data_IF_751760473564
#
_entry.id   IF_751760473564
#
_cell.length_a   1.000
_cell.length_b   1.000
_cell.length_c   1.000
_cell.angle_alpha   90.00
_cell.angle_beta   90.00
_cell.angle_gamma   90.00
#
_symmetry.space_group_name_H-M   'P 1'
#
loop_
_entity.id
_entity.type
_entity.pdbx_description
1 polymer ?
#
# COMPACT_ATOMS: atom_id res chain seq x y z
N UNK A 1 -25.23 -5.23 -2.45
CA UNK A 1 -24.52 -5.43 -3.43
C UNK A 1 -22.77 -5.06 -3.14
N UNK A 2 -21.82 -5.82 -3.63
CA UNK A 2 -20.51 -5.38 -3.17
C UNK A 2 -19.82 -5.07 -4.34
N UNK A 3 -19.40 -4.11 -4.62
CA UNK A 3 -18.21 -3.36 -5.79
C UNK A 3 -16.99 -3.38 -5.53
N UNK A 4 -16.57 -4.05 -6.56
CA UNK A 4 -14.63 -4.33 -6.21
C UNK A 4 -14.50 -2.78 -7.02
N UNK A 5 -13.56 -2.46 -6.36
CA UNK A 5 -12.31 -1.13 -6.57
C UNK A 5 -11.05 -1.76 -6.56
N UNK A 6 -10.48 -1.44 -7.52
CA UNK A 6 -8.77 -1.78 -7.94
C UNK A 6 -8.35 -0.43 -7.87
N UNK A 7 -6.99 -0.68 -6.82
CA UNK A 7 -6.41 0.60 -6.50
C UNK A 7 -4.68 -0.14 -6.80
N UNK A 8 -4.04 0.91 -7.21
CA UNK A 8 -2.49 0.66 -7.50
C UNK A 8 -2.14 1.63 -6.47
N UNK A 9 -1.20 1.33 -5.60
CA UNK A 9 0.03 2.11 -4.50
C UNK A 9 0.80 2.50 -5.39
N UNK A 10 1.37 3.72 -5.05
CA UNK A 10 2.30 4.40 -6.01
C UNK A 10 3.47 3.37 -5.47
N UNK A 11 4.28 3.60 -6.71
CA UNK A 11 5.43 2.21 -6.58
C UNK A 11 6.61 2.67 -5.71
N UNK A 12 7.06 1.96 -4.74
CA UNK A 12 7.98 1.60 -3.85
C UNK A 12 9.34 1.65 -3.67
N UNK A 13 10.46 2.57 -3.72
CA UNK A 13 11.65 2.19 -4.16
C UNK A 13 12.04 1.14 -2.89
N UNK A 14 13.30 0.01 -3.34
CA UNK A 14 13.52 -1.06 -2.43
C UNK A 14 14.72 0.28 -1.51
N UNK A 15 15.53 0.62 -1.70
CA UNK A 15 16.26 1.61 -1.00
C UNK A 15 16.00 2.38 0.26
N UNK A 16 14.38 2.34 0.52
CA UNK A 16 13.32 2.68 1.53
C UNK A 16 13.28 1.50 2.46
N UNK A 17 13.47 -0.02 1.86
CA UNK A 17 13.57 -1.15 2.73
C UNK A 17 14.79 -1.49 2.73
N UNK A 18 16.03 -0.51 2.47
CA UNK A 18 17.33 -1.23 2.99
C UNK A 18 18.21 -1.95 1.63
N UNK A 19 17.72 -2.21 0.85
CA UNK A 19 18.13 -2.57 0.00
C UNK A 19 19.29 -1.49 -0.92
N UNK A 20 20.55 -2.30 -0.91
CA UNK A 20 21.97 -1.15 -1.58
C UNK A 20 21.50 -1.41 -3.02
N UNK A 21 22.00 0.28 -3.30
CA UNK A 21 22.11 1.12 -4.63
C UNK A 21 23.15 1.61 -4.96
N UNK A 22 24.09 2.10 -3.93
CA UNK A 22 25.12 2.73 -4.24
C UNK A 22 26.30 1.72 -5.03
N UNK A 23 26.58 0.47 -4.83
CA UNK A 23 27.44 0.27 -5.14
C UNK A 23 28.29 -0.17 -6.54
N UNK A 24 26.97 0.34 -7.53
CA UNK A 24 26.96 -0.22 -8.94
C UNK A 24 26.97 1.01 -9.63
N UNK A 25 26.83 2.16 -9.14
CA UNK A 25 27.06 3.34 -9.46
C UNK A 25 28.06 3.10 -11.30
N UNK A 26 28.08 4.10 -12.07
CA UNK A 26 28.28 3.46 -13.53
C UNK A 26 28.02 2.65 -13.81
N UNK A 27 27.71 1.75 -13.46
CA UNK A 27 27.92 -0.02 -14.13
C UNK A 27 26.04 0.15 -14.58
N UNK A 28 25.99 -0.72 -15.75
CA UNK A 28 25.05 -0.50 -16.35
C UNK A 28 24.12 -2.38 -15.05
N UNK A 29 22.85 -1.59 -14.82
CA UNK A 29 21.89 -2.02 -13.31
C UNK A 29 20.55 -2.74 -14.25
N UNK A 30 20.06 -3.66 -13.96
CA UNK A 30 19.00 -3.92 -14.18
C UNK A 30 17.52 -3.96 -12.76
N UNK A 31 16.95 -2.78 -12.77
CA UNK A 31 16.03 -2.73 -11.90
C UNK A 31 14.49 -3.63 -12.20
N UNK A 32 14.33 -3.89 -11.36
CA UNK A 32 13.28 -4.87 -11.19
C UNK A 32 12.06 -4.36 -10.17
N UNK A 33 10.81 -4.82 -10.40
CA UNK A 33 9.73 -4.34 -9.94
C UNK A 33 8.66 -5.82 -9.42
N UNK A 34 8.54 -6.04 -8.06
CA UNK A 34 7.77 -6.75 -7.45
C UNK A 34 6.77 -6.17 -7.48
N UNK A 35 5.56 -6.95 -7.64
CA UNK A 35 3.68 -6.40 -6.87
C UNK A 35 3.20 -7.55 -6.29
N UNK A 36 2.81 -7.41 -5.07
CA UNK A 36 1.41 -8.19 -4.32
C UNK A 36 0.55 -7.78 -4.64
N UNK A 37 -0.77 -8.71 -4.56
CA UNK A 37 -2.07 -7.91 -4.54
C UNK A 37 -2.68 -8.63 -3.07
N UNK A 38 -3.07 -7.24 -2.90
CA UNK A 38 -4.24 -7.85 -1.60
C UNK A 38 -5.65 -7.80 -1.98
N UNK A 39 -6.73 -8.31 -1.12
CA UNK A 39 -8.56 -7.51 -0.90
C UNK A 39 -8.27 -7.50 0.37
N UNK A 40 -9.11 -5.86 0.42
CA UNK A 40 -10.17 -6.17 2.08
C UNK A 40 -11.31 -5.45 1.86
N UNK A 41 -12.03 -5.98 2.58
CA UNK A 41 -13.71 -5.34 2.14
C UNK A 41 -14.05 -4.33 3.63
N UNK A 42 -14.56 -3.54 3.35
CA UNK A 42 -14.61 -2.56 4.42
C UNK A 42 -15.97 -1.35 3.83
N UNK A 43 -16.38 -0.70 4.91
CA UNK A 43 -17.45 -0.17 4.93
C UNK A 43 -17.00 1.82 5.04
N UNK A 44 -18.02 2.56 3.84
CA UNK A 44 -17.48 4.09 4.44
C UNK A 44 -18.73 4.40 4.09
N UNK A 45 -18.60 5.99 4.17
CA UNK A 45 -19.56 6.75 3.56
C UNK A 45 -18.95 8.07 2.66
N UNK A 46 -19.38 7.94 1.76
CA UNK A 46 -18.70 9.14 0.43
C UNK A 46 -19.88 10.91 0.63
N UNK A 47 -18.85 11.79 1.34
CA UNK A 47 -19.86 12.62 1.00
C UNK A 47 -19.20 13.62 -0.17
N UNK A 48 -19.90 14.10 -0.86
CA UNK A 48 -19.98 14.38 -2.21
C UNK A 48 -20.70 16.04 -1.81
N UNK A 49 -20.99 16.95 -2.30
CA UNK A 49 -22.01 18.24 -2.62
C UNK A 49 -23.59 17.81 -3.74
N UNK A 50 -22.87 16.82 -4.97
CA UNK A 50 -24.02 16.83 -5.24
C UNK A 50 -24.26 15.13 -5.20
N UNK A 51 -25.94 15.27 -4.59
CA UNK A 51 -26.06 13.64 -4.50
C UNK A 51 -25.85 13.34 -2.92
N UNK A 52 -25.77 14.18 -2.37
CA UNK A 52 -25.38 13.93 -1.07
C UNK A 52 -26.31 13.02 -0.08
N UNK A 53 -27.56 12.98 0.01
CA UNK A 53 -27.80 11.81 0.55
C UNK A 53 -27.60 10.48 0.11
N UNK A 54 -27.47 10.01 -0.82
CA UNK A 54 -26.76 8.75 -1.64
C UNK A 54 -25.35 8.72 -0.95
N UNK A 55 -24.66 9.60 -0.67
CA UNK A 55 -23.20 10.08 -0.36
C UNK A 55 -23.32 9.64 1.29
N UNK A 56 -24.28 9.61 1.63
CA UNK A 56 -24.42 9.99 2.99
C UNK A 56 -24.41 8.42 3.78
N UNK A 57 -25.09 7.23 2.58
CA UNK A 57 -25.19 6.11 2.97
C UNK A 57 -24.03 5.34 3.13
N UNK A 58 -24.08 3.78 3.76
CA UNK A 58 -22.89 3.32 4.19
C UNK A 58 -22.93 2.17 2.95
N UNK A 59 -21.96 2.22 2.33
CA UNK A 59 -21.54 1.28 1.21
C UNK A 59 -20.53 0.68 1.56
N UNK A 60 -20.80 -1.00 1.07
CA UNK A 60 -19.49 -1.83 1.41
C UNK A 60 -19.14 -2.05 -0.12
N UNK A 61 -17.92 -1.98 0.22
CA UNK A 61 -17.21 -2.85 -1.33
C UNK A 61 -15.83 -3.63 -0.75
N UNK A 62 -15.76 -4.28 -1.67
CA UNK A 62 -14.22 -5.35 -1.88
C UNK A 62 -13.21 -4.53 -2.99
N UNK A 63 -12.35 -3.83 -1.77
CA UNK A 63 -11.04 -3.11 -2.55
C UNK A 63 -10.22 -4.14 -2.73
N UNK A 64 -9.15 -4.45 -4.04
CA UNK A 64 -8.06 -4.70 -4.51
C UNK A 64 -7.48 -4.34 -4.48
N UNK A 65 -6.12 -4.08 -4.18
CA UNK A 65 -4.94 -3.15 -3.91
C UNK A 65 -3.39 -3.82 -4.24
N UNK A 66 -3.09 -3.07 -5.12
CA UNK A 66 -1.58 -3.74 -5.50
C UNK A 66 -0.55 -3.32 -5.14
N UNK A 67 0.33 -3.75 -4.17
CA UNK A 67 1.82 -2.82 -3.95
C UNK A 67 2.85 -3.00 -4.29
N UNK A 68 3.61 -2.18 -5.26
CA UNK A 68 4.57 -2.70 -6.05
C UNK A 68 5.86 -2.18 -5.32
N UNK A 69 6.85 -2.72 -5.38
CA UNK A 69 8.17 -2.30 -5.02
C UNK A 69 9.04 -2.76 -6.04
N UNK A 70 10.10 -1.50 -6.51
CA UNK A 70 11.28 -1.55 -7.35
C UNK A 70 12.39 -1.27 -6.69
N UNK A 71 13.30 -1.86 -7.45
CA UNK A 71 14.96 -1.80 -6.89
C UNK A 71 15.47 -2.53 -7.58
N UNK A 72 16.96 -2.31 -7.26
CA UNK A 72 18.29 -3.27 -7.69
C UNK A 72 18.47 -4.29 -6.25
N UNK A 73 18.59 -5.91 -7.03
CA UNK A 73 18.74 -6.95 -6.15
C UNK A 73 19.51 -6.96 -5.60
N UNK A 74 19.97 -7.02 -3.96
CA UNK A 74 20.97 -7.19 -3.37
C UNK A 74 22.07 -8.08 -3.90
N UNK A 75 23.56 -7.60 -3.69
CA UNK A 75 24.07 -8.23 -3.87
C UNK A 75 24.24 -10.14 -3.32
N UNK A 76 24.44 -9.94 -1.63
CA UNK A 76 23.85 -11.07 -0.99
C UNK A 76 22.90 -11.78 -1.35
N UNK A 77 21.99 -11.48 -0.94
CA UNK A 77 20.51 -11.65 -0.90
C UNK A 77 19.33 -12.31 -2.54
N UNK A 78 20.15 -11.31 -3.51
CA UNK A 78 19.56 -11.41 -4.75
C UNK A 78 18.23 -11.36 -4.53
N UNK A 79 17.73 -10.54 -3.70
CA UNK A 79 16.12 -9.90 -3.47
C UNK A 79 16.49 -8.43 -3.75
N UNK A 80 14.90 -7.71 -4.25
CA UNK A 80 14.71 -6.40 -4.32
C UNK A 80 14.65 -6.34 -3.03
N UNK A 81 13.44 -7.21 -2.56
CA UNK A 81 12.99 -7.03 -0.72
C UNK A 81 12.62 -8.74 -0.37
N UNK A 82 12.82 -8.62 0.63
CA UNK A 82 12.57 -10.06 0.91
C UNK A 82 10.36 -10.42 0.56
N UNK A 83 9.87 -11.27 0.10
CA UNK A 83 8.94 -11.26 0.13
C UNK A 83 7.74 -11.77 1.40
N UNK A 84 8.58 -12.59 2.10
CA UNK A 84 8.21 -12.60 3.34
C UNK A 84 7.98 -11.36 4.09
N UNK A 85 9.01 -10.78 3.83
CA UNK A 85 8.87 -9.26 4.58
C UNK A 85 7.67 -8.11 4.48
N UNK A 86 7.12 -7.98 2.97
CA UNK A 86 6.54 -7.51 2.47
C UNK A 86 5.22 -8.11 2.65
N UNK A 87 4.93 -9.32 2.70
CA UNK A 87 3.71 -9.70 3.41
C UNK A 87 3.18 -9.63 4.53
N UNK A 88 4.10 -9.44 5.88
CA UNK A 88 3.90 -9.50 6.57
C UNK A 88 3.71 -8.08 7.20
N UNK A 89 3.66 -7.02 6.26
CA UNK A 89 3.77 -5.30 6.45
C UNK A 89 2.34 -5.04 5.79
N UNK A 90 1.77 -6.00 4.26
CA UNK A 90 0.74 -5.54 3.98
C UNK A 90 -0.32 -5.97 4.19
N UNK A 91 0.09 -7.58 5.14
CA UNK A 91 -0.99 -8.12 6.44
C UNK A 91 -1.14 -6.94 7.38
N UNK A 92 -0.79 -6.42 7.93
CA UNK A 92 -0.39 -5.53 9.17
C UNK A 92 -1.45 -4.47 8.92
N UNK A 93 -0.82 -3.40 7.61
CA UNK A 93 -1.78 -2.60 6.94
C UNK A 93 -3.16 -2.91 6.51
N UNK A 94 -3.44 -4.24 6.11
CA UNK A 94 -4.24 -5.27 5.84
C UNK A 94 -5.89 -5.13 7.20
N UNK A 95 -5.19 -5.68 8.19
CA UNK A 95 -5.71 -5.38 9.47
C UNK A 95 -6.04 -4.33 9.96
N UNK A 96 -5.92 -3.05 9.56
CA UNK A 96 -5.97 -1.65 9.93
C UNK A 96 -7.55 -1.54 8.76
N UNK A 97 -7.81 -2.20 7.79
CA UNK A 97 -8.44 -1.82 6.88
C UNK A 97 -9.75 -2.75 6.90
N UNK A 98 -9.40 -4.11 6.94
CA UNK A 98 -10.29 -4.66 6.83
C UNK A 98 -11.35 -5.15 7.67
N UNK A 99 -13.00 -5.39 7.30
CA UNK A 99 -13.95 -5.05 7.94
C UNK A 99 -13.98 -3.96 9.37
N UNK A 100 -13.31 -2.97 8.60
CA UNK A 100 -13.29 -1.94 9.65
C UNK A 100 -14.32 -0.43 8.36
N UNK A 101 -14.86 0.33 9.50
CA UNK A 101 -15.46 1.43 9.01
C UNK A 101 -14.61 2.68 9.04
N UNK A 102 -14.68 2.38 7.41
CA UNK A 102 -13.32 3.10 7.14
C UNK A 102 -13.57 4.67 7.21
N UNK A 103 -14.67 5.58 7.29
CA UNK A 103 -14.82 6.81 8.03
C UNK A 103 -14.03 6.64 9.29
N UNK A 104 -14.13 5.87 10.36
CA UNK A 104 -12.83 6.08 11.67
C UNK A 104 -11.51 5.55 11.66
N UNK A 105 -10.60 5.29 10.39
CA UNK A 105 -9.37 4.76 10.53
C UNK A 105 -8.52 6.03 10.45
N UNK A 106 -8.31 6.12 11.47
CA UNK A 106 -7.05 7.85 11.59
C UNK A 106 -6.32 7.48 10.72
N UNK A 107 -5.98 9.14 10.17
CA UNK A 107 -4.83 9.13 8.97
C UNK A 107 -5.61 9.16 7.38
N UNK A 108 -6.58 8.06 7.22
CA UNK A 108 -7.20 7.64 6.20
C UNK A 108 -7.75 8.94 5.66
N UNK A 109 -8.87 9.62 6.42
CA UNK A 109 -9.61 10.58 5.37
C UNK A 109 -10.65 10.28 4.85
N UNK A 110 -11.21 11.36 3.74
CA UNK A 110 -12.02 10.41 3.19
C UNK A 110 -11.72 9.10 2.32
N UNK A 111 -12.75 8.61 2.12
CA UNK A 111 -12.27 6.98 1.72
C UNK A 111 -12.46 7.04 0.34
N UNK A 112 -11.69 7.89 -0.25
CA UNK A 112 -11.49 7.85 -1.81
C UNK A 112 -9.93 6.81 -1.93
N UNK A 113 -10.10 6.43 -3.43
CA UNK A 113 -9.17 5.46 -3.77
C UNK A 113 -7.68 6.57 -3.74
N UNK A 114 -7.61 7.51 -4.09
CA UNK A 114 -6.63 8.18 -4.13
C UNK A 114 -6.19 8.53 -2.47
N UNK A 115 -6.86 8.68 -1.80
CA UNK A 115 -6.60 8.68 -0.19
C UNK A 115 -6.23 7.41 0.43
N UNK A 116 -6.46 5.97 0.00
CA UNK A 116 -6.30 4.42 0.16
C UNK A 116 -5.18 3.87 -0.16
N UNK A 117 -4.56 4.85 -1.76
CA UNK A 117 -3.02 4.80 -1.74
C UNK A 117 -2.00 5.38 -0.81
N UNK A 118 -2.38 6.68 -0.72
CA UNK A 118 -1.38 7.64 0.33
C UNK A 118 -1.09 6.77 1.50
N UNK A 119 -2.57 6.27 2.09
CA UNK A 119 -2.28 5.82 3.17
C UNK A 119 -1.57 4.37 3.46
N UNK A 120 -1.98 3.62 2.46
CA UNK A 120 -1.28 2.35 2.24
C UNK A 120 0.05 2.61 2.34
N UNK A 121 1.04 3.33 1.49
CA UNK A 121 2.13 3.73 1.33
C UNK A 121 2.56 4.07 1.91
N UNK A 122 1.66 4.96 2.86
CA UNK A 122 2.64 5.87 4.21
C UNK A 122 3.11 4.85 5.26
N UNK A 123 1.84 3.87 5.77
CA UNK A 123 2.01 2.76 6.45
C UNK A 123 2.80 2.19 6.26
N UNK A 124 2.96 0.73 5.25
CA UNK A 124 4.60 0.35 4.45
C UNK A 124 5.72 1.14 5.12
N UNK A 125 6.09 2.81 4.26
CA UNK A 125 6.83 3.40 4.37
C UNK A 125 7.09 3.93 6.13
N UNK A 126 6.24 4.21 7.24
CA UNK A 126 6.41 4.36 8.59
C UNK A 126 7.23 3.06 9.21
N UNK A 127 6.45 1.74 8.49
CA UNK A 127 6.85 0.70 9.26
C UNK A 127 8.38 0.32 9.36
N UNK A 128 8.88 0.62 8.22
CA UNK A 128 10.34 0.67 7.91
C UNK A 128 11.13 2.00 8.87
N UNK A 129 10.70 2.82 9.14
CA UNK A 129 11.48 3.58 9.70
C UNK A 129 11.64 3.82 10.96
N UNK A 130 10.51 2.99 11.43
CA UNK A 130 10.14 2.51 12.91
C UNK A 130 10.94 1.32 13.50
N UNK A 131 11.34 0.17 12.55
CA UNK A 131 12.41 -0.73 12.48
C UNK A 131 13.86 -0.38 12.63
N UNK A 132 14.39 1.04 12.17
CA UNK A 132 15.36 1.56 12.18
C UNK A 132 16.58 0.70 11.12
N UNK A 133 15.66 0.12 9.92
CA UNK A 133 16.33 -0.59 8.88
C UNK A 133 16.40 0.37 7.77
N UNK A 134 16.92 2.04 8.07
CA UNK A 134 16.84 2.90 6.96
C UNK A 134 17.94 2.62 6.07
#
# INVERSE_FOLDING_TARGET
MTDTAITRVPVLQSAAWGASTSEDAGKPTVRFELSQRFYFEAAHTLQRTIGAEGSRRIHEHTYDAEVTVAGIPGKDTGMVIDLSDLRAEISRVRDLLDHHFLDEVPGLGTATLDNFCQFIRSQLLDARAMRGDG
#
